data_IF_903359990752
#
_entry.id   IF_903359990752
#
_cell.length_a   1.000
_cell.length_b   1.000
_cell.length_c   1.000
_cell.angle_alpha   90.00
_cell.angle_beta   90.00
_cell.angle_gamma   90.00
#
_symmetry.space_group_name_H-M   'P 1'
#
loop_
_entity.id
_entity.type
_entity.pdbx_description
1 polymer ?
#
# COMPACT_ATOMS: atom_id res chain seq x y z
N UNK A 1 -66.77 40.62 -28.72
CA UNK A 1 -65.18 40.82 -29.13
C UNK A 1 -65.16 41.90 -27.71
N UNK A 2 -63.64 41.82 -26.86
CA UNK A 2 -63.16 42.42 -25.90
C UNK A 2 -63.56 41.90 -24.30
N UNK A 3 -62.76 41.18 -23.87
CA UNK A 3 -61.20 41.87 -23.66
C UNK A 3 -60.81 41.03 -22.30
N UNK A 4 -59.35 41.32 -22.07
CA UNK A 4 -58.36 41.20 -20.94
C UNK A 4 -58.03 39.79 -19.93
N UNK A 5 -57.31 39.06 -20.70
CA UNK A 5 -55.67 39.67 -19.60
C UNK A 5 -55.43 38.54 -19.17
N UNK A 6 -54.25 38.06 -18.92
CA UNK A 6 -53.56 37.38 -18.54
C UNK A 6 -52.57 37.96 -17.50
N UNK A 7 -52.58 37.31 -16.07
CA UNK A 7 -51.17 37.25 -15.53
C UNK A 7 -51.00 36.63 -14.07
N UNK A 8 -50.76 35.65 -13.91
CA UNK A 8 -50.99 35.33 -12.45
C UNK A 8 -49.60 34.93 -12.15
N UNK A 9 -48.47 36.07 -11.31
CA UNK A 9 -47.70 36.00 -10.95
C UNK A 9 -47.10 34.47 -10.12
N UNK A 10 -46.05 34.42 -10.53
CA UNK A 10 -45.28 32.78 -9.95
C UNK A 10 -44.18 33.89 -8.52
N UNK A 11 -44.14 33.56 -7.64
CA UNK A 11 -43.09 33.97 -6.56
C UNK A 11 -42.24 32.85 -6.50
N UNK A 12 -41.16 33.00 -7.13
CA UNK A 12 -40.18 31.80 -6.80
C UNK A 12 -39.34 32.14 -5.46
N UNK A 13 -39.36 31.30 -4.54
CA UNK A 13 -38.33 31.83 -3.78
C UNK A 13 -37.11 30.96 -3.26
N UNK A 14 -36.26 31.62 -4.12
CA UNK A 14 -34.49 31.32 -3.87
C UNK A 14 -34.54 31.28 -2.43
N UNK A 15 -33.68 30.12 -1.99
CA UNK A 15 -33.12 29.79 -0.55
C UNK A 15 -31.71 31.13 -0.89
N UNK A 16 -31.22 31.54 -0.47
CA UNK A 16 -30.21 32.37 -0.18
C UNK A 16 -28.71 30.90 0.23
N UNK A 17 -27.63 31.60 -0.63
CA UNK A 17 -26.46 31.44 -0.39
C UNK A 17 -25.91 31.88 1.23
N UNK A 18 -25.66 30.74 1.90
CA UNK A 18 -24.51 31.13 2.99
C UNK A 18 -23.17 30.68 3.02
N UNK A 19 -22.16 31.85 2.39
CA UNK A 19 -21.20 31.42 2.28
C UNK A 19 -20.20 31.26 3.33
N UNK A 20 -19.49 30.25 3.93
CA UNK A 20 -19.03 30.35 5.42
C UNK A 20 -17.38 29.96 4.51
N UNK A 21 -16.44 30.60 4.65
CA UNK A 21 -14.75 30.76 4.81
C UNK A 21 -14.61 30.78 6.10
N UNK A 22 -13.80 29.93 6.69
CA UNK A 22 -12.94 30.16 7.54
C UNK A 22 -12.29 29.07 7.52
N UNK A 23 -10.78 29.67 6.63
CA UNK A 23 -9.54 29.55 7.03
C UNK A 23 -9.13 29.33 7.76
N UNK A 24 -8.37 28.14 8.36
CA UNK A 24 -6.95 28.61 9.62
C UNK A 24 -5.69 27.21 8.86
N UNK A 25 -4.80 28.47 8.41
CA UNK A 25 -3.71 27.85 7.73
C UNK A 25 -2.51 27.72 9.29
N UNK A 26 -2.08 26.89 9.96
CA UNK A 26 -0.78 27.09 10.67
C UNK A 26 0.04 25.76 10.36
N UNK A 27 0.68 25.87 9.96
CA UNK A 27 1.50 25.28 8.98
C UNK A 27 2.85 25.61 10.05
N UNK A 28 3.35 24.19 10.51
CA UNK A 28 4.85 24.22 11.53
C UNK A 28 5.62 23.06 11.47
N UNK A 29 6.52 23.04 10.00
CA UNK A 29 7.11 22.24 9.61
C UNK A 29 8.94 22.46 10.22
N UNK A 30 8.95 21.88 11.02
CA UNK A 30 10.76 21.69 11.43
C UNK A 30 11.42 20.21 10.92
N UNK A 31 11.97 20.39 10.49
CA UNK A 31 13.17 18.94 9.82
C UNK A 31 14.65 19.88 10.24
N UNK A 32 15.44 18.92 10.79
CA UNK A 32 16.89 19.23 11.28
C UNK A 32 17.16 17.56 11.15
N UNK A 33 18.38 17.45 9.72
CA UNK A 33 18.50 16.06 9.24
C UNK A 33 19.81 16.47 10.14
N UNK A 34 20.45 15.42 10.35
CA UNK A 34 21.69 14.49 9.75
C UNK A 34 23.22 14.78 11.23
N UNK A 35 23.79 13.49 11.62
CA UNK A 35 25.09 13.09 11.42
C UNK A 35 25.26 11.93 11.84
N UNK A 36 26.15 10.85 10.96
CA UNK A 36 26.11 9.43 10.82
C UNK A 36 27.66 9.79 11.84
N UNK A 37 27.61 9.07 12.98
CA UNK A 37 29.77 8.46 12.63
C UNK A 37 29.40 7.02 13.15
N UNK A 38 29.86 6.17 12.59
CA UNK A 38 30.29 4.63 12.59
C UNK A 38 32.03 4.98 12.92
N UNK A 39 32.70 4.73 14.22
CA UNK A 39 34.02 3.90 14.37
C UNK A 39 33.84 3.32 15.02
N UNK A 40 34.26 1.82 15.48
CA UNK A 40 34.91 1.07 15.39
C UNK A 40 35.49 0.66 17.13
N UNK A 41 35.12 -0.81 17.47
CA UNK A 41 36.07 -1.49 17.93
C UNK A 41 35.68 -2.86 18.34
N UNK A 42 36.21 -4.10 17.26
CA UNK A 42 36.02 -5.28 17.69
C UNK A 42 37.33 -5.58 18.67
N UNK A 43 36.87 -6.18 19.82
CA UNK A 43 37.64 -6.78 20.84
C UNK A 43 36.87 -8.54 20.85
N UNK A 44 37.88 -9.14 19.88
CA UNK A 44 38.62 -10.89 20.98
C UNK A 44 39.13 -12.03 20.44
N UNK A 45 40.23 -11.94 20.38
CA UNK A 45 40.82 -12.96 19.43
C UNK A 45 40.47 -14.28 20.30
N UNK A 46 40.39 -15.44 19.34
CA UNK A 46 40.96 -16.46 20.07
C UNK A 46 40.45 -17.56 19.33
N UNK A 47 41.62 -17.80 18.62
CA UNK A 47 42.36 -19.39 18.00
C UNK A 47 41.76 -20.87 18.36
N UNK A 48 42.07 -21.11 17.32
CA UNK A 48 41.94 -22.28 16.68
C UNK A 48 41.06 -23.25 16.41
N UNK A 49 41.32 -23.96 15.20
CA UNK A 49 40.97 -25.05 14.85
C UNK A 49 40.44 -25.96 15.10
N UNK A 50 39.54 -26.68 14.91
CA UNK A 50 39.25 -28.32 14.77
C UNK A 50 38.09 -28.73 13.71
N UNK A 51 38.39 -29.64 13.01
CA UNK A 51 37.50 -29.98 12.16
C UNK A 51 36.36 -30.62 12.68
N UNK A 52 35.06 -30.44 11.98
CA UNK A 52 33.67 -31.23 12.03
C UNK A 52 32.96 -31.49 11.27
N UNK A 53 33.17 -32.53 9.80
CA UNK A 53 32.40 -32.80 9.01
C UNK A 53 30.93 -33.14 9.55
N UNK A 54 30.09 -32.01 8.83
CA UNK A 54 28.14 -32.80 8.82
C UNK A 54 27.94 -32.17 6.91
N UNK A 55 28.02 -32.86 6.25
CA UNK A 55 26.84 -33.09 5.03
C UNK A 55 26.11 -32.20 4.78
N UNK A 56 26.35 -31.40 3.83
CA UNK A 56 25.50 -30.48 2.80
C UNK A 56 24.04 -31.36 2.81
N UNK A 57 23.73 -30.82 3.45
CA UNK A 57 21.79 -31.66 3.61
C UNK A 57 21.16 -30.32 2.51
N UNK A 58 21.37 -30.43 1.18
CA UNK A 58 20.65 -29.25 0.31
C UNK A 58 19.14 -29.40 0.74
N UNK A 59 18.74 -28.46 1.57
CA UNK A 59 17.47 -28.17 1.73
C UNK A 59 16.95 -27.92 0.75
N UNK A 60 16.30 -28.98 0.36
CA UNK A 60 14.86 -29.02 -0.57
C UNK A 60 14.03 -28.21 0.35
N UNK A 61 14.19 -26.30 -0.42
CA UNK A 61 12.81 -26.26 -0.10
C UNK A 61 11.90 -26.55 -0.93
N UNK A 62 10.85 -27.09 0.28
CA UNK A 62 9.32 -27.71 -0.44
C UNK A 62 9.06 -26.18 0.27
N UNK A 63 8.78 -25.77 -1.16
CA UNK A 63 7.61 -24.43 -1.37
C UNK A 63 6.62 -25.23 -1.22
N UNK A 64 5.97 -25.63 -0.19
CA UNK A 64 4.68 -25.27 0.20
C UNK A 64 4.73 -24.12 0.54
N UNK A 65 4.27 -23.32 -0.39
CA UNK A 65 2.95 -22.07 -0.03
C UNK A 65 2.10 -22.11 0.83
N UNK A 66 2.84 -21.51 2.21
CA UNK A 66 2.10 -21.50 3.75
C UNK A 66 0.53 -20.91 2.77
N UNK A 67 -0.61 -21.83 3.09
CA UNK A 67 -1.75 -20.78 2.69
C UNK A 67 -1.77 -20.18 3.58
N UNK A 68 -1.79 -18.69 3.35
CA UNK A 68 -2.08 -17.76 4.50
C UNK A 68 -3.38 -17.46 4.67
N UNK A 69 -3.34 -18.07 5.80
CA UNK A 69 -4.67 -17.64 6.08
C UNK A 69 -4.74 -16.37 6.64
N UNK A 70 -6.29 -15.78 5.71
CA UNK A 70 -6.65 -14.34 5.04
C UNK A 70 -6.64 -13.27 6.54
N UNK A 71 -6.92 -14.06 7.74
CA UNK A 71 -6.30 -13.03 8.78
C UNK A 71 -5.41 -12.79 9.33
N UNK A 72 -3.93 -13.46 8.68
CA UNK A 72 -2.92 -13.19 8.11
C UNK A 72 -2.70 -12.01 7.36
N UNK A 73 -3.11 -11.74 6.53
CA UNK A 73 -2.92 -10.31 5.71
C UNK A 73 -3.95 -8.78 6.16
N UNK A 74 -4.06 -8.76 6.87
CA UNK A 74 -5.30 -7.64 7.87
C UNK A 74 -4.30 -6.64 8.45
N UNK A 75 -4.07 -5.46 7.96
CA UNK A 75 -3.66 -4.57 8.19
C UNK A 75 -3.24 -3.63 6.99
N UNK A 76 -1.86 -2.51 7.36
CA UNK A 76 -1.59 -1.02 6.58
C UNK A 76 -0.26 -1.83 6.18
N UNK A 77 -0.20 -1.46 5.30
CA UNK A 77 0.98 -2.11 4.19
C UNK A 77 1.86 -0.89 3.43
N UNK A 78 3.34 -0.68 3.99
CA UNK A 78 3.75 0.75 2.85
C UNK A 78 5.00 0.04 2.26
N UNK A 79 5.10 1.10 0.98
CA UNK A 79 6.08 0.98 0.17
C UNK A 79 6.16 1.66 -1.04
N UNK A 80 7.21 1.13 -2.03
CA UNK A 80 6.87 1.46 -3.17
C UNK A 80 6.48 1.12 -4.38
N UNK A 81 6.03 1.79 -5.04
CA UNK A 81 5.67 0.40 -6.50
C UNK A 81 5.53 1.85 -7.68
N UNK A 82 6.96 1.19 -8.14
CA UNK A 82 7.86 2.30 -9.57
C UNK A 82 8.40 3.05 -8.71
N UNK A 83 7.85 4.52 -8.54
CA UNK A 83 8.27 5.65 -8.25
C UNK A 83 7.49 6.09 -7.21
N UNK A 84 6.47 5.64 -6.57
CA UNK A 84 4.96 5.75 -6.40
C UNK A 84 5.32 5.07 -5.08
N UNK A 85 4.89 6.96 -4.00
CA UNK A 85 5.06 5.86 -2.34
C UNK A 85 3.53 5.48 -2.79
N UNK A 86 2.98 3.93 -1.99
CA UNK A 86 2.18 3.35 -1.73
C UNK A 86 1.96 3.09 -0.13
N UNK A 87 0.48 2.77 -0.12
CA UNK A 87 -0.48 2.50 1.19
C UNK A 87 -1.03 0.96 0.70
N UNK A 88 -0.93 0.32 1.41
CA UNK A 88 -2.00 -0.50 1.17
C UNK A 88 -3.13 -1.14 2.11
N UNK A 89 -4.32 -1.06 2.45
CA UNK A 89 -5.09 -1.20 3.74
C UNK A 89 -5.55 -2.96 3.50
N UNK A 90 -5.63 -3.62 4.09
CA UNK A 90 -6.69 -4.68 3.99
C UNK A 90 -7.08 -4.90 5.42
N UNK A 91 -8.27 -5.39 5.22
CA UNK A 91 -9.24 -5.98 6.00
C UNK A 91 -10.40 -7.14 5.84
N UNK A 92 -9.99 -8.28 6.12
CA UNK A 92 -10.84 -9.28 5.52
C UNK A 92 -10.71 -9.66 4.28
N UNK A 93 -11.18 -9.60 3.45
CA UNK A 93 -11.59 -10.22 1.62
C UNK A 93 -11.45 -8.80 1.06
N UNK A 94 -11.00 -7.39 1.45
CA UNK A 94 -11.19 -6.05 0.89
C UNK A 94 -10.25 -4.75 1.47
N UNK A 95 -9.98 -4.18 0.99
CA UNK A 95 -9.00 -3.35 1.23
C UNK A 95 -9.09 -2.21 0.20
N UNK A 96 -7.77 -1.05 0.76
CA UNK A 96 -7.59 0.33 -0.37
C UNK A 96 -6.15 0.15 -0.70
N UNK A 97 -5.75 0.39 -2.03
CA UNK A 97 -4.57 1.07 -2.28
C UNK A 97 -4.69 2.58 -2.53
N UNK A 98 -3.45 2.62 -1.92
CA UNK A 98 -3.33 4.71 -2.17
C UNK A 98 -1.84 4.92 -3.05
N UNK A 99 -1.57 5.31 -4.33
CA UNK A 99 -0.34 5.39 -4.63
C UNK A 99 -0.38 7.57 -4.91
N UNK A 100 0.88 7.86 -3.89
CA UNK A 100 1.19 9.18 -3.99
C UNK A 100 2.00 9.54 -5.53
N UNK A 101 1.42 10.21 -5.90
CA UNK A 101 1.94 10.85 -7.64
C UNK A 101 3.59 11.99 -7.12
N UNK A 102 4.07 11.80 -8.32
CA UNK A 102 5.48 13.03 -8.12
C UNK A 102 4.55 14.24 -8.11
N UNK A 103 3.56 14.76 -8.25
CA UNK A 103 2.94 15.84 -8.02
C UNK A 103 2.37 15.88 -6.55
N UNK A 104 1.85 15.04 -5.75
CA UNK A 104 1.49 15.21 -4.78
C UNK A 104 -0.28 14.51 -4.75
N UNK A 105 -0.02 14.38 -6.05
CA UNK A 105 -1.65 13.76 -6.18
C UNK A 105 -1.83 12.16 -5.34
N UNK A 106 -3.18 11.88 -5.54
CA UNK A 106 -3.21 10.52 -4.75
C UNK A 106 -4.19 9.50 -5.55
N UNK A 107 -3.87 8.57 -6.14
CA UNK A 107 -4.66 7.44 -6.79
C UNK A 107 -5.08 6.67 -5.59
N UNK A 108 -6.51 6.70 -5.92
CA UNK A 108 -7.24 5.49 -4.25
C UNK A 108 -7.93 4.53 -5.66
N UNK A 109 -7.28 2.76 -5.59
CA UNK A 109 -7.90 1.79 -6.17
C UNK A 109 -8.73 1.45 -4.82
N UNK A 110 -10.03 0.41 -5.27
CA UNK A 110 -10.29 -0.35 -4.79
C UNK A 110 -9.47 -2.19 -4.54
N UNK A 111 -9.05 -2.52 -3.11
CA UNK A 111 -8.35 -3.85 -3.46
C UNK A 111 -9.30 -5.03 -2.84
N UNK A 112 -9.46 -6.27 -3.81
CA UNK A 112 -10.38 -7.39 -3.27
C UNK A 112 -9.07 -8.82 -3.55
N UNK A 113 -9.15 -9.29 -2.00
CA UNK A 113 -8.93 -10.28 -2.23
C UNK A 113 -9.08 -12.01 -2.25
N UNK A 114 -8.58 -12.83 -3.16
CA UNK A 114 -8.70 -14.19 -3.58
C UNK A 114 -7.99 -15.02 -3.03
N UNK A 115 -8.36 -15.48 -1.57
CA UNK A 115 -7.29 -15.93 -1.05
C UNK A 115 -7.66 -17.60 -1.12
N UNK A 116 -8.43 -18.04 -1.98
CA UNK A 116 -8.36 -19.23 -2.74
C UNK A 116 -7.29 -19.32 -3.52
N UNK A 117 -7.13 -18.43 -4.92
CA UNK A 117 -6.27 -18.60 -5.41
C UNK A 117 -5.06 -17.64 -5.56
N UNK A 118 -4.92 -17.27 -4.06
CA UNK A 118 -3.19 -16.78 -3.72
C UNK A 118 -3.59 -15.65 -4.39
N UNK A 119 -4.16 -14.23 -4.95
CA UNK A 119 -4.93 -13.11 -5.89
C UNK A 119 -4.72 -12.17 -4.64
N UNK A 120 -4.50 -10.67 -4.62
CA UNK A 120 -4.61 -9.26 -4.32
C UNK A 120 -5.29 -9.06 -6.00
N UNK A 121 -6.38 -8.13 -5.92
CA UNK A 121 -6.81 -7.53 -7.09
C UNK A 121 -6.73 -5.94 -6.35
N UNK A 122 -5.96 -5.14 -7.02
CA UNK A 122 -5.60 -3.56 -6.88
C UNK A 122 -6.90 -3.17 -8.54
N UNK A 123 -7.82 -2.49 -8.05
CA UNK A 123 -8.87 -2.37 -9.51
C UNK A 123 -8.54 -3.50 -10.30
N UNK A 124 -8.74 -3.33 -11.39
CA UNK A 124 -9.03 -4.94 -12.59
C UNK A 124 -7.43 -5.62 -12.44
N UNK A 125 -6.02 -5.07 -11.84
CA UNK A 125 -4.65 -5.52 -11.88
C UNK A 125 -4.92 -6.57 -11.36
N UNK A 126 -4.04 -7.70 -11.36
CA UNK A 126 -4.09 -8.74 -10.41
C UNK A 126 -2.85 -9.24 -9.77
N UNK A 127 -2.57 -9.57 -8.99
CA UNK A 127 -0.94 -9.84 -8.17
C UNK A 127 -1.25 -11.22 -7.22
N UNK A 128 -0.31 -12.27 -7.34
CA UNK A 128 -0.20 -13.11 -6.89
C UNK A 128 0.73 -12.37 -5.01
N UNK A 129 0.21 -13.04 -4.02
CA UNK A 129 0.60 -12.12 -2.65
C UNK A 129 1.80 -13.70 -2.15
N UNK A 130 2.67 -12.78 -1.34
CA UNK A 130 3.53 -13.61 -0.42
C UNK A 130 3.43 -13.10 1.17
N UNK A 131 3.44 -13.37 1.91
CA UNK A 131 3.46 -13.12 3.24
C UNK A 131 4.50 -13.76 4.47
N UNK A 132 5.91 -13.12 4.43
CA UNK A 132 6.97 -13.36 5.20
C UNK A 132 6.76 -12.31 6.18
N UNK A 133 6.94 -12.63 7.27
CA UNK A 133 6.56 -11.91 9.03
C UNK A 133 5.96 -10.65 8.43
N UNK A 134 6.23 -9.09 8.70
CA UNK A 134 5.68 -8.18 8.12
C UNK A 134 5.62 -7.48 6.67
N UNK A 135 6.63 -8.75 6.08
CA UNK A 135 7.05 -8.06 4.35
C UNK A 135 5.67 -9.16 3.32
N UNK A 136 5.30 -8.12 2.81
CA UNK A 136 3.98 -8.80 1.51
C UNK A 136 4.87 -8.08 0.34
N UNK A 137 4.84 -9.07 -0.18
CA UNK A 137 5.64 -9.07 -1.59
C UNK A 137 4.57 -9.21 -2.84
N UNK A 138 4.15 -8.11 -3.86
CA UNK A 138 2.75 -9.06 -4.93
C UNK A 138 4.11 -8.98 -6.40
N UNK A 139 3.37 -9.82 -6.94
CA UNK A 139 3.36 -9.93 -8.07
C UNK A 139 2.64 -10.29 -9.42
N UNK A 140 3.20 -10.20 -10.24
CA UNK A 140 2.30 -9.38 -11.25
C UNK A 140 1.33 -10.94 -11.55
N UNK A 141 0.01 -11.22 -11.74
CA UNK A 141 -0.46 -12.80 -12.14
C UNK A 141 -0.48 -13.30 -12.95
N UNK A 142 -0.71 -12.58 -13.93
CA UNK A 142 -0.78 -13.34 -15.56
C UNK A 142 0.57 -13.35 -16.54
N UNK A 143 1.88 -12.67 -15.92
CA UNK A 143 2.74 -12.44 -16.70
C UNK A 143 3.71 -13.85 -16.33
N UNK A 144 4.25 -13.90 -17.73
CA UNK A 144 5.34 -14.66 -18.12
C UNK A 144 6.56 -14.69 -17.29
N UNK A 145 6.99 -15.88 -16.67
CA UNK A 145 7.84 -15.58 -15.52
C UNK A 145 9.59 -14.98 -15.29
N UNK A 146 9.34 -14.06 -17.16
CA UNK A 146 11.01 -13.21 -17.14
C UNK A 146 10.88 -12.04 -16.78
N UNK A 147 9.55 -11.40 -16.50
CA UNK A 147 9.69 -9.68 -16.43
C UNK A 147 8.80 -9.15 -15.13
N UNK A 148 8.37 -9.72 -14.44
CA UNK A 148 7.20 -9.74 -13.24
C UNK A 148 7.74 -8.33 -12.08
N UNK A 149 7.02 -7.57 -12.32
CA UNK A 149 7.41 -6.16 -11.85
C UNK A 149 7.04 -6.73 -10.29
N UNK A 150 7.68 -6.52 -9.03
CA UNK A 150 7.64 -6.77 -7.98
C UNK A 150 7.36 -5.10 -6.82
N UNK A 151 6.67 -5.64 -6.01
CA UNK A 151 6.27 -4.57 -5.44
C UNK A 151 6.36 -5.45 -3.76
N UNK A 152 7.21 -5.02 -2.74
CA UNK A 152 7.28 -5.11 -1.77
C UNK A 152 6.70 -3.93 -0.55
N UNK A 153 6.17 -4.80 0.26
CA UNK A 153 5.55 -3.63 1.33
C UNK A 153 6.01 -4.00 2.70
N UNK A 154 6.16 -3.23 3.63
CA UNK A 154 5.72 -3.68 4.81
C UNK A 154 5.15 -3.27 5.60
N UNK A 155 4.31 -4.24 6.81
CA UNK A 155 3.50 -3.69 7.03
C UNK A 155 3.40 -3.05 8.75
N UNK A 156 3.25 -2.22 8.97
CA UNK A 156 3.24 -0.90 9.86
C UNK A 156 2.77 -1.55 11.24
#
# INVERSE_FOLDING_TARGET
>A
MNGKSVEKSWRERRPSMAKNVTALLATATVLLLGACSNQQTPTQTNTSSSAKTTTATSSKQTTTSPQVNQAGLDGTYMGMDESDQVTLVIAGDSGTWTAVEADGEQELKQVKLDAANQVIFVGDDGYRYQLEGQQLTLKEADNELDDQDTIVLTKQ
#
